data_IF_115352763920
#
_entry.id   IF_115352763920
#
_cell.length_a   1.000
_cell.length_b   1.000
_cell.length_c   1.000
_cell.angle_alpha   90.00
_cell.angle_beta   90.00
_cell.angle_gamma   90.00
#
_symmetry.space_group_name_H-M   'P 1'
#
loop_
_entity.id
_entity.type
_entity.pdbx_description
1 polymer ?
#
# COMPACT_ATOMS: atom_id res chain seq x y z
N UNK A 1 9.19 17.10 4.04
CA UNK A 1 9.52 16.47 5.10
C UNK A 1 9.59 15.46 4.48
N UNK A 2 10.89 14.55 4.11
CA UNK A 2 11.32 13.78 3.46
C UNK A 2 11.49 12.11 4.82
N UNK A 3 10.25 11.73 4.95
CA UNK A 3 10.75 10.26 6.05
C UNK A 3 11.08 9.53 5.28
N UNK A 4 12.40 9.46 5.41
CA UNK A 4 13.29 8.48 5.44
C UNK A 4 13.05 6.54 6.92
N UNK A 5 12.09 6.24 6.32
CA UNK A 5 11.85 5.13 6.71
C UNK A 5 12.60 4.09 6.57
N UNK A 6 13.88 4.31 7.01
CA UNK A 6 15.08 2.66 7.05
C UNK A 6 14.27 1.49 7.81
N UNK A 7 13.61 0.47 7.65
CA UNK A 7 13.37 -0.19 8.17
C UNK A 7 14.04 -1.22 7.94
N UNK A 8 15.17 -1.51 8.80
CA UNK A 8 16.76 -2.75 7.96
C UNK A 8 16.32 -3.74 9.19
N UNK A 9 15.82 -4.97 8.50
CA UNK A 9 15.43 -6.63 8.92
C UNK A 9 17.32 -7.40 8.77
N UNK A 10 17.42 -7.04 10.07
CA UNK A 10 18.79 -7.80 10.31
C UNK A 10 18.66 -9.48 10.64
N UNK A 11 18.04 -10.33 9.62
CA UNK A 11 18.06 -11.39 9.69
C UNK A 11 19.76 -12.58 9.38
N UNK A 12 20.13 -13.02 10.33
CA UNK A 12 21.85 -13.09 10.47
C UNK A 12 21.96 -14.72 9.87
N UNK A 13 20.81 -15.32 9.74
CA UNK A 13 21.04 -16.36 8.73
C UNK A 13 19.92 -16.82 7.75
N UNK A 14 19.71 -17.24 6.46
CA UNK A 14 18.98 -17.42 5.46
C UNK A 14 18.16 -18.80 6.75
N UNK A 15 17.02 -18.75 7.00
CA UNK A 15 16.04 -19.78 7.77
C UNK A 15 14.86 -19.79 6.98
N UNK A 16 14.52 -21.13 6.59
CA UNK A 16 13.86 -21.54 5.71
C UNK A 16 12.13 -21.13 6.57
N UNK A 17 12.14 -21.11 8.08
CA UNK A 17 11.12 -21.62 9.07
C UNK A 17 10.92 -19.62 9.57
N UNK A 18 11.80 -18.81 8.83
CA UNK A 18 11.03 -17.34 9.43
C UNK A 18 11.47 -16.70 7.79
N UNK A 19 10.07 -17.48 7.33
CA UNK A 19 9.72 -16.29 6.16
C UNK A 19 8.71 -15.09 6.47
N UNK A 20 8.78 -13.87 6.07
CA UNK A 20 7.19 -12.94 6.54
C UNK A 20 6.29 -13.39 5.54
N UNK A 21 5.37 -13.40 6.44
CA UNK A 21 4.18 -13.88 5.68
C UNK A 21 3.09 -12.66 5.80
N UNK A 22 1.86 -12.71 5.29
CA UNK A 22 0.37 -11.71 5.47
C UNK A 22 0.27 -11.31 7.08
N UNK A 23 0.88 -11.88 7.87
CA UNK A 23 0.30 -11.95 9.25
C UNK A 23 1.16 -10.06 9.59
N UNK A 24 1.79 -9.63 9.19
CA UNK A 24 2.55 -8.24 9.17
C UNK A 24 2.51 -7.76 7.88
N UNK A 25 1.44 -6.27 8.35
CA UNK A 25 1.57 -5.58 7.03
C UNK A 25 1.90 -4.17 7.92
N UNK A 26 3.11 -3.35 6.70
CA UNK A 26 3.07 -1.72 7.10
C UNK A 26 1.98 -1.23 6.65
N UNK A 27 1.56 -0.09 6.51
CA UNK A 27 0.40 1.06 6.18
C UNK A 27 1.46 2.11 6.09
N UNK A 28 1.26 2.61 4.73
CA UNK A 28 2.08 3.61 4.43
C UNK A 28 0.76 4.96 3.69
N UNK A 29 0.48 5.72 4.87
CA UNK A 29 -0.74 6.97 4.76
C UNK A 29 -0.24 7.90 3.74
N UNK A 30 -0.29 8.23 2.89
CA UNK A 30 -0.02 8.93 1.44
C UNK A 30 -0.88 10.26 1.79
N UNK A 31 -0.55 11.66 1.61
CA UNK A 31 -1.21 12.96 1.54
C UNK A 31 -2.05 13.42 0.23
N UNK A 32 -1.02 12.15 -1.06
CA UNK A 32 -1.55 12.88 -2.17
C UNK A 32 -1.30 11.80 -3.53
N UNK A 33 -1.33 11.54 -4.34
CA UNK A 33 -1.66 10.68 -5.62
C UNK A 33 0.20 10.52 -6.03
N UNK A 34 1.14 12.13 -5.75
CA UNK A 34 2.32 12.02 -5.87
C UNK A 34 3.35 10.77 -5.07
N UNK A 35 2.57 10.94 -3.68
CA UNK A 35 3.35 9.93 -2.72
C UNK A 35 2.85 8.68 -2.82
N UNK A 36 1.51 8.55 -3.12
CA UNK A 36 1.20 7.32 -4.03
C UNK A 36 2.18 6.58 -4.56
N UNK A 37 2.40 7.18 -5.68
CA UNK A 37 2.85 6.50 -7.34
C UNK A 37 4.59 6.76 -6.26
N UNK A 38 5.34 7.49 -6.29
CA UNK A 38 7.07 7.39 -5.58
C UNK A 38 6.95 6.32 -4.49
N UNK A 39 6.27 6.15 -3.79
CA UNK A 39 5.94 4.49 -2.48
C UNK A 39 5.66 3.54 -2.77
N UNK A 40 4.78 3.73 -3.94
CA UNK A 40 4.36 2.68 -4.75
C UNK A 40 5.80 2.25 -6.22
N UNK A 41 6.07 2.87 -6.42
CA UNK A 41 7.78 2.83 -7.50
C UNK A 41 8.60 2.16 -6.54
N UNK A 42 8.91 2.78 -5.62
CA UNK A 42 10.00 2.45 -4.97
C UNK A 42 9.92 1.07 -4.08
N UNK A 43 8.70 0.27 -3.76
CA UNK A 43 8.39 -0.63 -3.64
C UNK A 43 8.68 -2.03 -4.21
N UNK A 44 8.17 -1.70 -5.68
CA UNK A 44 7.54 -2.63 -6.76
C UNK A 44 8.67 -2.66 -7.89
N UNK A 45 9.32 -1.22 -8.36
CA UNK A 45 10.61 -1.45 -8.64
C UNK A 45 11.84 -2.60 -8.54
N UNK A 46 12.36 -2.59 -7.17
CA UNK A 46 13.40 -3.30 -6.79
C UNK A 46 12.92 -4.66 -6.62
N UNK A 47 12.37 -4.99 -7.11
CA UNK A 47 11.79 -6.48 -7.20
C UNK A 47 10.76 -7.64 -6.70
N UNK A 48 9.93 -5.81 -6.01
CA UNK A 48 8.70 -6.32 -5.43
C UNK A 48 7.71 -6.56 -6.32
N UNK A 49 6.70 -7.14 -5.60
CA UNK A 49 5.37 -7.96 -6.31
C UNK A 49 4.16 -6.81 -6.48
N UNK A 50 3.76 -7.02 -7.06
CA UNK A 50 2.44 -5.78 -7.27
C UNK A 50 1.30 -6.35 -6.48
N UNK A 51 0.12 -6.04 -5.75
CA UNK A 51 -0.89 -7.06 -4.86
C UNK A 51 -2.28 -6.00 -5.37
N UNK A 52 -3.20 -6.76 -4.93
CA UNK A 52 -4.64 -6.02 -5.30
C UNK A 52 -4.90 -4.91 -4.44
N UNK A 53 -5.72 -4.08 -4.42
CA UNK A 53 -5.96 -3.29 -3.53
C UNK A 53 -5.37 -1.88 -2.21
N UNK A 54 -4.28 -1.85 -3.58
CA UNK A 54 -2.86 -0.67 -2.82
C UNK A 54 -2.65 -1.91 -1.96
N UNK A 55 -1.95 -3.13 -2.06
CA UNK A 55 -1.02 -3.64 -1.39
C UNK A 55 -0.33 -4.12 -2.32
N UNK A 56 0.80 -3.77 -2.12
CA UNK A 56 2.15 -4.79 -2.56
C UNK A 56 2.95 -5.04 -1.82
N UNK A 57 3.96 -5.95 -2.02
CA UNK A 57 5.13 -6.65 -1.07
C UNK A 57 6.66 -6.31 -1.85
N UNK A 58 7.13 -5.83 -1.12
CA UNK A 58 8.70 -5.23 -1.38
C UNK A 58 9.79 -7.10 -1.71
N UNK A 59 11.07 -6.46 -1.95
CA UNK A 59 11.83 -7.39 -2.06
C UNK A 59 12.58 -8.71 -1.44
N UNK A 60 11.97 -8.21 -0.28
CA UNK A 60 12.06 -9.00 0.87
C UNK A 60 10.95 -10.18 1.59
N UNK A 61 10.02 -9.82 0.35
CA UNK A 61 8.19 -10.59 0.51
C UNK A 61 7.44 -9.90 1.74
N UNK A 62 7.96 -8.88 2.15
CA UNK A 62 6.88 -8.34 3.29
C UNK A 62 5.77 -6.93 2.87
N UNK A 63 4.88 -7.41 3.62
CA UNK A 63 3.30 -6.79 2.87
C UNK A 63 3.43 -5.25 3.10
N UNK A 64 3.40 -4.48 1.92
CA UNK A 64 3.16 -2.85 2.26
C UNK A 64 1.61 -2.72 1.75
N UNK A 65 1.05 -1.89 2.37
CA UNK A 65 -0.25 -1.04 1.81
C UNK A 65 0.30 0.57 2.00
N UNK A 66 -0.17 1.31 0.60
CA UNK A 66 -0.08 2.09 0.04
C UNK A 66 -1.05 2.84 -0.23
N UNK A 67 -1.39 3.80 0.91
CA UNK A 67 -3.32 3.64 1.26
C UNK A 67 -2.99 5.19 0.72
N UNK A 68 -3.64 6.02 0.00
CA UNK A 68 -4.00 7.76 0.49
C UNK A 68 -4.45 7.85 1.39
N UNK A 69 -4.78 9.19 2.23
CA UNK A 69 -5.66 9.64 3.39
C UNK A 69 -7.13 9.84 3.51
N UNK A 70 -7.27 10.63 1.79
CA UNK A 70 -8.25 10.93 1.45
C UNK A 70 -8.96 9.29 1.32
N UNK A 71 -8.50 8.26 0.54
CA UNK A 71 -8.85 6.78 0.98
C UNK A 71 -9.75 6.75 1.78
N UNK A 72 -9.15 7.18 3.24
CA UNK A 72 -10.74 6.88 4.44
C UNK A 72 -11.46 7.52 4.52
N UNK A 73 -10.96 8.85 4.03
CA UNK A 73 -12.58 9.87 4.33
C UNK A 73 -13.62 9.54 3.23
N UNK A 74 -13.60 8.97 1.73
CA UNK A 74 -14.45 8.34 0.70
C UNK A 74 -14.61 6.87 1.36
N UNK A 75 -14.13 5.99 1.74
CA UNK A 75 -15.10 4.94 2.64
C UNK A 75 -15.38 4.81 4.03
N UNK A 76 -15.32 6.05 4.43
CA UNK A 76 -16.10 5.91 5.81
C UNK A 76 -17.14 7.24 5.34
N UNK A 77 -17.26 7.93 3.85
CA UNK A 77 -18.33 8.95 3.78
C UNK A 77 -19.97 8.54 4.33
N UNK A 78 -20.14 9.57 4.93
CA UNK A 78 -21.66 9.59 4.97
C UNK A 78 -23.04 9.23 3.96
N UNK A 79 -22.24 9.66 2.52
CA UNK A 79 -23.27 9.65 1.37
C UNK A 79 -22.88 8.24 0.93
N UNK A 80 -23.82 7.37 0.76
CA UNK A 80 -23.75 5.79 0.61
C UNK A 80 -22.75 5.61 -0.99
N UNK A 81 -23.37 6.36 -1.64
CA UNK A 81 -22.65 6.38 -3.00
C UNK A 81 -21.79 6.75 -3.77
N UNK A 82 -20.78 7.44 -2.75
CA UNK A 82 -19.18 8.02 -2.60
C UNK A 82 -18.74 6.83 -1.98
N UNK A 83 -18.93 6.06 -1.12
CA UNK A 83 -18.57 5.14 -0.28
C UNK A 83 -18.74 3.87 -1.18
N UNK A 84 -19.79 3.52 -1.40
CA UNK A 84 -19.66 2.55 -2.59
C UNK A 84 -18.99 2.26 -3.82
N UNK A 85 -19.09 3.37 -4.69
CA UNK A 85 -18.02 3.87 -5.62
C UNK A 85 -16.29 3.58 -5.47
N UNK A 86 -15.93 4.27 -3.81
CA UNK A 86 -14.80 3.90 -3.73
C UNK A 86 -14.41 2.81 -2.93
N UNK A 87 -15.16 2.00 -2.66
CA UNK A 87 -14.80 0.61 -2.11
C UNK A 87 -14.88 -0.61 -3.51
N UNK A 88 -16.25 0.18 -4.65
CA UNK A 88 -15.87 -0.57 -5.73
C UNK A 88 -14.96 -0.51 -6.75
N UNK A 89 -14.50 0.73 -6.89
CA UNK A 89 -13.20 1.20 -7.72
C UNK A 89 -11.21 0.81 -7.22
N UNK A 90 -11.81 0.66 -5.38
CA UNK A 90 -10.33 -0.05 -4.88
C UNK A 90 -10.38 -1.25 -5.40
N UNK A 91 -11.31 -2.43 -4.86
CA UNK A 91 -11.17 -3.51 -5.44
C UNK A 91 -11.07 -3.90 -6.97
N UNK A 92 -11.29 -3.11 -7.66
CA UNK A 92 -10.42 -3.41 -9.30
C UNK A 92 -9.72 -2.65 -9.08
N UNK A 93 -8.76 -2.06 -8.70
CA UNK A 93 -7.51 -1.17 -8.86
C UNK A 93 -6.36 -2.17 -7.60
N UNK A 94 -5.18 -2.37 -8.42
CA UNK A 94 -3.71 -2.86 -7.99
C UNK A 94 -3.11 -1.55 -7.09
N UNK A 95 -3.13 -0.36 -8.27
CA UNK A 95 -2.59 0.34 -7.18
C UNK A 95 -3.59 1.55 -7.15
N UNK A 96 -4.02 2.12 -6.14
CA UNK A 96 -4.85 3.08 -5.60
C UNK A 96 -4.79 4.53 -6.29
N UNK A 97 -6.03 4.78 -7.61
CA UNK A 97 -5.93 6.33 -8.13
C UNK A 97 -6.82 6.84 -7.64
N UNK A 98 -6.93 8.03 -6.89
CA UNK A 98 -7.39 8.65 -6.02
C UNK A 98 -8.35 9.66 -7.20
N UNK A 99 -7.85 10.14 -7.73
CA UNK A 99 -8.84 10.68 -9.16
C UNK A 99 -9.81 9.73 -9.59
N UNK A 100 -9.89 8.36 -9.46
CA UNK A 100 -11.25 7.34 -9.93
C UNK A 100 -12.22 7.14 -8.49
N UNK A 101 -11.92 7.39 -7.34
CA UNK A 101 -12.02 7.29 -6.15
C UNK A 101 -13.36 8.32 -5.63
N UNK A 102 -13.20 9.66 -6.77
CA UNK A 102 -14.41 10.82 -6.38
C UNK A 102 -15.46 10.58 -7.71
#
# INVERSE_FOLDING_TARGET
MLFNFKVEFHQPFPDPYFKFNEAVSFVINCKDQDEVDYYWEALTSNGGEEGPCGWCKDKYGLSWQVIPIEYYELVNSEDPAVREKAMKTTMMQTKIILSELK
#
